data_IF_056672278060
#
_entry.id   IF_056672278060
#
_cell.length_a   1.000
_cell.length_b   1.000
_cell.length_c   1.000
_cell.angle_alpha   90.00
_cell.angle_beta   90.00
_cell.angle_gamma   90.00
#
_symmetry.space_group_name_H-M   'P 1'
#
loop_
_entity.id
_entity.type
_entity.pdbx_description
1 polymer ?
#
# COMPACT_ATOMS: atom_id res chain seq x y z
N UNK A 1 22.51 -4.12 -0.95
CA UNK A 1 22.80 -3.58 -2.17
C UNK A 1 21.55 -3.24 -2.85
N UNK A 2 20.81 -4.64 -3.72
CA UNK A 2 20.35 -3.81 -4.36
C UNK A 2 18.63 -3.29 -4.15
N UNK A 3 18.68 -3.83 -3.05
CA UNK A 3 17.09 -2.74 -2.44
C UNK A 3 17.26 -1.32 -1.78
N UNK A 4 18.70 -0.91 -1.85
CA UNK A 4 19.22 0.28 -1.78
C UNK A 4 19.06 0.91 -2.94
N UNK A 5 19.29 0.77 -4.22
CA UNK A 5 19.55 0.91 -5.14
C UNK A 5 18.28 1.25 -5.44
N UNK A 6 17.68 -0.11 -5.84
CA UNK A 6 15.99 0.08 -6.15
C UNK A 6 15.12 1.83 -6.09
N UNK A 7 15.25 1.31 -4.58
CA UNK A 7 14.64 2.46 -3.41
C UNK A 7 15.33 3.82 -3.56
N UNK A 8 16.46 3.98 -4.45
CA UNK A 8 16.99 5.40 -4.77
C UNK A 8 16.70 5.80 -6.14
N UNK A 9 16.63 4.86 -6.99
CA UNK A 9 15.87 5.01 -8.59
C UNK A 9 14.56 5.33 -8.58
N UNK A 10 13.73 4.87 -7.52
CA UNK A 10 11.84 4.97 -7.73
C UNK A 10 11.83 6.55 -6.95
N UNK A 11 12.71 7.08 -5.71
CA UNK A 11 12.71 8.46 -5.34
C UNK A 11 13.38 9.37 -6.34
N UNK A 12 14.25 8.86 -7.11
CA UNK A 12 14.94 10.22 -8.65
C UNK A 12 13.62 10.05 -9.46
N UNK A 13 12.80 8.70 -10.08
CA UNK A 13 11.84 8.73 -10.80
C UNK A 13 10.49 9.40 -9.84
N UNK A 14 10.27 9.17 -8.72
CA UNK A 14 9.30 10.39 -8.42
C UNK A 14 9.66 12.06 -8.37
N UNK A 15 10.71 11.97 -8.10
CA UNK A 15 11.25 13.75 -8.25
C UNK A 15 11.11 14.52 -9.68
N UNK A 16 11.96 13.39 -10.35
CA UNK A 16 11.68 14.20 -11.70
C UNK A 16 10.53 14.22 -12.43
N UNK A 17 9.58 12.63 -11.92
CA UNK A 17 8.07 13.02 -12.94
C UNK A 17 7.28 14.83 -11.95
N UNK A 18 7.78 14.83 -10.43
CA UNK A 18 6.86 16.02 -9.54
C UNK A 18 7.48 17.21 -10.33
N UNK A 19 8.51 17.22 -10.70
CA UNK A 19 9.35 18.42 -10.67
C UNK A 19 9.70 18.96 -11.69
N UNK A 20 8.55 19.44 -12.58
CA UNK A 20 8.70 20.03 -14.39
C UNK A 20 8.31 21.36 -14.34
N UNK A 21 8.53 22.13 -13.32
CA UNK A 21 8.19 23.62 -12.96
C UNK A 21 9.65 24.34 -13.08
N UNK A 22 10.14 25.62 -13.26
CA UNK A 22 11.21 26.38 -13.59
C UNK A 22 11.28 26.53 -11.82
N UNK A 23 12.92 26.87 -11.77
CA UNK A 23 12.82 26.65 -9.93
C UNK A 23 12.62 28.75 -9.84
N UNK A 24 11.89 28.59 -8.45
CA UNK A 24 11.55 29.48 -7.89
C UNK A 24 9.84 30.17 -8.47
N UNK A 25 9.85 29.31 -9.36
CA UNK A 25 8.10 30.11 -9.04
C UNK A 25 7.28 29.13 -8.10
N UNK A 26 5.83 29.93 -8.03
CA UNK A 26 5.15 29.54 -7.08
C UNK A 26 4.56 27.81 -7.22
N UNK A 27 4.59 27.27 -8.53
CA UNK A 27 4.34 26.20 -9.10
C UNK A 27 5.41 25.25 -8.63
N UNK A 28 6.44 25.38 -8.35
CA UNK A 28 7.78 24.79 -8.26
C UNK A 28 7.76 24.75 -6.80
N UNK A 29 7.67 25.84 -6.12
CA UNK A 29 6.86 25.37 -4.13
C UNK A 29 6.04 24.36 -3.99
N UNK A 30 4.81 24.78 -4.79
CA UNK A 30 3.60 23.29 -4.90
C UNK A 30 4.18 22.19 -5.15
N UNK A 31 4.88 21.81 -6.08
CA UNK A 31 5.57 20.89 -6.24
C UNK A 31 6.24 20.19 -5.34
N UNK A 32 7.21 20.82 -4.79
CA UNK A 32 8.06 20.54 -3.59
C UNK A 32 7.35 20.07 -2.29
N UNK A 33 5.65 20.70 -2.18
CA UNK A 33 5.29 20.86 -0.88
C UNK A 33 4.41 19.38 -1.11
N UNK A 34 4.26 19.09 -2.42
CA UNK A 34 3.30 17.90 -2.75
C UNK A 34 4.52 16.64 -2.59
N UNK A 35 5.61 16.75 -3.71
CA UNK A 35 6.45 15.65 -2.86
C UNK A 35 6.69 15.28 -1.55
N UNK A 36 6.72 16.30 -1.04
CA UNK A 36 7.28 15.94 1.02
C UNK A 36 5.65 15.41 1.54
N UNK A 37 5.07 15.61 1.09
CA UNK A 37 3.53 15.37 1.64
C UNK A 37 3.25 13.88 1.04
N UNK A 38 3.49 13.47 0.09
CA UNK A 38 3.73 11.98 -0.74
C UNK A 38 5.03 10.94 -0.65
N UNK A 39 6.28 12.14 0.27
CA UNK A 39 7.32 10.67 0.83
C UNK A 39 6.48 10.19 1.98
N UNK A 40 5.98 9.92 2.45
CA UNK A 40 5.02 9.26 3.76
C UNK A 40 4.08 8.25 3.33
N UNK A 41 3.40 7.57 4.49
CA UNK A 41 2.21 7.01 4.19
C UNK A 41 0.80 7.91 3.65
N UNK A 42 0.61 7.65 2.45
CA UNK A 42 -0.67 8.54 1.71
C UNK A 42 -1.84 8.15 1.94
N UNK A 43 -2.25 7.60 1.84
CA UNK A 43 -3.45 6.53 1.74
C UNK A 43 -2.97 5.04 2.81
N UNK A 44 -4.28 5.27 3.94
CA UNK A 44 -3.87 3.34 4.71
C UNK A 44 -5.03 2.41 3.86
N UNK A 45 -6.05 3.43 3.61
CA UNK A 45 -7.03 2.68 2.46
C UNK A 45 -7.45 3.13 1.30
N UNK A 46 -7.90 2.32 0.40
CA UNK A 46 -8.29 2.48 -1.11
C UNK A 46 -9.74 2.61 -1.08
N UNK A 47 -10.25 3.26 -2.18
CA UNK A 47 -11.83 4.14 -2.05
C UNK A 47 -12.50 3.62 -2.66
N UNK A 48 -12.31 2.40 -3.77
CA UNK A 48 -12.77 1.86 -5.07
C UNK A 48 -13.15 0.92 -4.36
N UNK A 49 -14.29 0.10 -5.11
CA UNK A 49 -14.70 -1.09 -4.68
C UNK A 49 -14.39 -1.90 -5.38
N UNK A 50 -13.46 -2.67 -4.51
CA UNK A 50 -12.79 -4.40 -4.93
C UNK A 50 -13.72 -5.31 -5.65
N UNK A 51 -15.18 -5.30 -5.69
CA UNK A 51 -15.87 -6.16 -6.95
C UNK A 51 -16.25 -5.50 -7.85
N UNK A 52 -16.61 -4.34 -8.05
CA UNK A 52 -16.37 -3.78 -9.22
C UNK A 52 -15.14 -3.64 -10.44
N UNK A 53 -13.80 -3.44 -9.43
CA UNK A 53 -12.54 -4.13 -10.07
C UNK A 53 -12.41 -5.66 -10.93
N UNK A 54 -12.72 -6.62 -9.58
CA UNK A 54 -12.86 -7.90 -10.14
C UNK A 54 -13.73 -8.18 -10.92
N UNK A 55 -14.74 -7.73 -11.00
CA UNK A 55 -16.13 -7.77 -12.14
C UNK A 55 -15.49 -7.21 -13.67
N UNK A 56 -15.13 -6.25 -13.36
CA UNK A 56 -14.29 -5.68 -14.93
C UNK A 56 -13.45 -6.12 -15.34
N UNK A 57 -12.48 -6.50 -14.38
CA UNK A 57 -10.94 -7.30 -15.10
C UNK A 57 -11.63 -8.96 -15.33
N UNK A 58 -12.44 -9.67 -14.83
CA UNK A 58 -13.21 -10.72 -14.81
C UNK A 58 -12.14 -11.62 -14.35
N UNK A 59 -12.03 -11.48 -12.79
CA UNK A 59 -11.13 -12.21 -12.12
C UNK A 59 -11.84 -13.06 -11.66
N UNK A 60 -11.58 -14.43 -11.81
CA UNK A 60 -11.63 -15.42 -11.70
C UNK A 60 -10.49 -16.39 -11.27
N UNK A 61 -10.74 -17.80 -10.63
CA UNK A 61 -9.40 -18.73 -10.13
C UNK A 61 -8.53 -19.25 -11.07
N UNK A 62 -7.23 -19.16 -11.28
CA UNK A 62 -6.09 -19.12 -11.80
C UNK A 62 -6.00 -18.35 -12.54
N UNK A 63 -6.18 -17.12 -12.73
CA UNK A 63 -5.90 -15.63 -13.13
C UNK A 63 -4.74 -15.35 -12.80
N UNK A 64 -3.97 -14.69 -13.68
CA UNK A 64 -2.98 -13.77 -12.65
C UNK A 64 -3.53 -11.86 -12.77
N UNK A 65 -3.31 -11.19 -11.75
CA UNK A 65 -3.63 -9.58 -11.55
C UNK A 65 -2.57 -8.63 -11.24
N UNK A 66 -1.99 -7.79 -12.03
CA UNK A 66 -1.30 -6.55 -10.92
C UNK A 66 -2.29 -5.57 -10.88
N UNK A 67 -1.64 -4.85 -10.07
CA UNK A 67 -2.44 -3.98 -8.93
C UNK A 67 -1.47 -2.59 -8.91
N UNK A 68 -1.53 -1.66 -8.28
CA UNK A 68 -1.13 -1.12 -8.00
C UNK A 68 -1.15 -0.88 -6.34
N UNK A 69 -0.20 -0.76 -5.50
CA UNK A 69 -0.36 -1.81 -4.21
C UNK A 69 -1.01 -0.24 -3.01
N UNK A 70 -1.35 0.63 -3.25
CA UNK A 70 -1.50 1.63 -2.82
C UNK A 70 -1.76 1.56 -1.16
N UNK A 71 -2.86 1.56 -0.69
CA UNK A 71 -3.37 0.74 0.86
C UNK A 71 -3.19 -0.54 1.17
N UNK A 72 -3.62 -1.45 -0.21
CA UNK A 72 -3.75 -2.81 -0.03
C UNK A 72 -4.79 -3.44 0.08
N UNK A 73 -5.82 -2.33 0.28
CA UNK A 73 -7.33 -3.35 0.73
C UNK A 73 -7.64 -4.07 -0.48
N UNK A 74 -7.71 -3.52 -1.72
CA UNK A 74 -7.96 -4.09 -3.46
C UNK A 74 -7.27 -5.32 -3.56
N UNK A 75 -5.93 -5.36 -3.24
CA UNK A 75 -4.86 -6.41 -3.40
C UNK A 75 -5.46 -7.32 -2.88
N UNK A 76 -5.43 -7.24 -1.14
CA UNK A 76 -5.92 -8.40 -0.28
C UNK A 76 -6.80 -8.84 -0.76
N UNK A 77 -8.73 -7.78 -1.25
CA UNK A 77 -9.89 -8.27 -1.54
C UNK A 77 -9.52 -9.08 -2.78
N UNK A 78 -8.39 -8.95 -3.86
CA UNK A 78 -8.59 -10.11 -5.02
C UNK A 78 -8.21 -11.65 -4.57
N UNK A 79 -7.67 -11.74 -3.90
CA UNK A 79 -7.25 -13.08 -3.20
C UNK A 79 -8.86 -13.88 -2.90
N UNK A 80 -9.85 -12.82 -2.44
CA UNK A 80 -11.25 -13.85 -2.71
C UNK A 80 -11.83 -14.51 -4.18
N UNK A 81 -11.11 -14.05 -5.11
CA UNK A 81 -11.41 -14.40 -6.08
C UNK A 81 -10.42 -15.72 -6.79
N UNK A 82 -9.99 -16.13 -5.70
CA UNK A 82 -9.05 -17.55 -5.73
C UNK A 82 -7.88 -17.45 -6.92
N UNK A 83 -7.29 -16.31 -7.01
CA UNK A 83 -6.15 -15.75 -8.33
C UNK A 83 -5.41 -16.57 -8.03
N UNK A 84 -4.50 -17.39 -9.45
CA UNK A 84 -3.23 -17.47 -9.43
C UNK A 84 -1.61 -16.82 -8.92
N UNK A 85 -1.99 -15.38 -9.26
CA UNK A 85 -0.90 -14.41 -8.43
C UNK A 85 -1.73 -13.27 -8.80
N UNK A 86 -1.57 -12.58 -7.18
CA UNK A 86 -1.79 -11.06 -7.47
C UNK A 86 -0.22 -10.52 -7.08
N UNK A 87 -0.39 -9.65 -8.29
CA UNK A 87 1.20 -8.90 -8.25
C UNK A 87 0.93 -7.09 -7.85
N UNK A 88 1.19 -7.17 -6.42
CA UNK A 88 0.92 -5.55 -6.14
C UNK A 88 2.45 -4.96 -6.45
N UNK A 89 2.21 -3.58 -6.79
CA UNK A 89 3.39 -2.96 -7.16
C UNK A 89 3.48 -1.18 -6.69
N UNK A 90 4.54 -0.40 -6.40
CA UNK A 90 3.89 0.94 -6.06
C UNK A 90 5.53 1.24 -5.69
N UNK A 91 5.61 2.25 -5.91
CA UNK A 91 6.54 3.24 -6.05
C UNK A 91 6.80 3.90 -4.33
N UNK A 92 5.86 3.73 -3.91
CA UNK A 92 6.33 4.18 -2.37
C UNK A 92 6.36 2.97 -1.69
N UNK A 93 7.44 2.67 -0.90
CA UNK A 93 7.83 1.60 0.07
C UNK A 93 7.15 1.62 1.35
N UNK A 94 6.37 2.60 1.37
CA UNK A 94 5.34 2.91 2.98
C UNK A 94 4.16 2.12 2.35
N UNK A 95 3.64 2.34 1.27
CA UNK A 95 2.55 1.79 0.58
C UNK A 95 2.92 0.01 0.56
N UNK A 96 3.75 -0.25 0.28
CA UNK A 96 4.23 -1.73 0.12
C UNK A 96 4.59 -2.05 1.08
N UNK A 97 5.04 -1.96 2.33
CA UNK A 97 4.68 -2.41 4.09
C UNK A 97 3.67 -2.31 4.49
N UNK A 98 2.92 -1.50 4.47
CA UNK A 98 1.35 -1.27 4.61
C UNK A 98 0.86 -2.70 4.31
N UNK A 99 0.49 -2.79 3.09
CA UNK A 99 0.22 -4.12 2.17
C UNK A 99 0.86 -5.45 2.88
N UNK A 100 1.72 -5.51 3.11
CA UNK A 100 2.60 -6.50 3.82
C UNK A 100 2.30 -6.62 5.28
N UNK A 101 2.06 -5.43 5.69
CA UNK A 101 1.63 -5.21 7.53
C UNK A 101 -0.11 -5.91 7.35
N UNK A 102 -1.08 -5.46 6.95
CA UNK A 102 -1.93 -5.89 6.21
C UNK A 102 -2.02 -7.64 6.00
N UNK A 103 -1.41 -7.93 5.45
CA UNK A 103 -1.11 -9.47 5.02
C UNK A 103 -0.94 -10.25 6.04
N UNK A 104 0.13 -9.69 6.94
CA UNK A 104 0.51 -10.54 8.04
C UNK A 104 -0.28 -10.70 9.23
N UNK A 105 -1.24 -9.05 9.38
CA UNK A 105 -2.25 -9.46 10.01
C UNK A 105 -3.21 -10.55 9.79
N UNK A 106 -3.48 -10.81 8.40
CA UNK A 106 -4.75 -11.48 8.27
C UNK A 106 -4.53 -13.01 8.24
N UNK A 107 -2.79 -13.05 8.52
CA UNK A 107 -2.09 -14.63 8.53
C UNK A 107 -1.96 -14.82 9.76
N UNK A 108 -1.40 -13.90 10.79
CA UNK A 108 -1.01 -14.00 11.82
C UNK A 108 -1.61 -13.51 12.92
N UNK A 109 -2.63 -13.16 13.11
CA UNK A 109 -3.24 -12.45 14.37
C UNK A 109 -4.48 -13.72 14.72
N UNK A 110 -5.23 -14.04 15.86
CA UNK A 110 -5.82 -14.82 16.49
C UNK A 110 -6.77 -15.00 15.63
N UNK A 111 -7.52 -13.92 15.32
CA UNK A 111 -9.38 -13.44 14.25
C UNK A 111 -9.34 -12.45 14.32
N UNK A 112 -10.70 -12.55 13.64
CA UNK A 112 -11.22 -11.23 13.01
C UNK A 112 -10.95 -9.91 13.84
N UNK A 113 -11.10 -10.28 14.89
CA UNK A 113 -11.97 -8.91 15.83
C UNK A 113 -10.27 -8.40 15.90
N UNK A 114 -9.48 -8.66 16.25
CA UNK A 114 -7.94 -8.43 16.29
C UNK A 114 -7.57 -7.24 15.13
N UNK A 115 -7.97 -8.02 14.05
CA UNK A 115 -7.82 -7.92 12.80
C UNK A 115 -8.65 -6.64 12.67
N UNK A 116 -9.73 -6.44 13.15
CA UNK A 116 -11.13 -5.64 12.97
C UNK A 116 -10.23 -4.15 14.18
N UNK A 117 -10.24 -4.88 15.12
CA UNK A 117 -9.45 -3.41 16.37
C UNK A 117 -7.77 -2.76 15.35
N UNK A 118 -6.96 -3.50 14.51
CA UNK A 118 -5.52 -3.52 14.81
C UNK A 118 -5.86 -2.11 13.43
N UNK A 119 -6.90 -2.39 12.25
CA UNK A 119 -7.00 -2.00 11.20
C UNK A 119 -8.46 -0.82 11.03
N UNK A 120 -9.22 -1.52 11.38
CA UNK A 120 -10.68 -0.97 11.18
C UNK A 120 -10.54 0.23 12.51
N UNK A 121 -10.69 0.07 13.98
CA UNK A 121 -10.56 0.87 14.79
C UNK A 121 -9.59 1.52 14.77
N UNK A 122 -8.51 1.19 14.59
CA UNK A 122 -7.06 1.45 14.61
C UNK A 122 -6.30 2.64 16.12
N UNK A 123 -6.91 3.09 16.50
CA UNK A 123 -6.95 3.90 18.12
C UNK A 123 -6.60 2.75 18.98
N UNK A 124 -6.26 1.99 19.38
CA UNK A 124 -6.48 0.97 20.17
C UNK A 124 -4.95 0.64 21.29
N UNK A 125 -4.89 0.88 22.18
CA UNK A 125 -3.69 0.75 23.20
C UNK A 125 -3.22 -1.41 23.02
N UNK A 126 -3.87 -1.69 22.65
CA UNK A 126 -3.59 -3.41 22.23
C UNK A 126 -2.94 -3.52 21.35
N UNK A 127 -3.21 -2.69 20.62
CA UNK A 127 -2.36 -3.06 18.96
C UNK A 127 -1.03 -2.89 18.87
N UNK A 128 -0.23 -2.47 19.91
CA UNK A 128 1.42 -2.35 19.45
C UNK A 128 1.74 -3.73 20.19
N UNK A 129 1.28 -4.51 21.47
CA UNK A 129 0.96 -5.65 21.74
C UNK A 129 0.72 -6.90 21.03
N UNK A 130 -0.02 -6.55 20.39
CA UNK A 130 -1.24 -7.13 19.50
C UNK A 130 0.06 -7.71 18.35
N UNK A 131 0.78 -6.52 17.41
CA UNK A 131 1.58 -6.22 16.53
C UNK A 131 2.83 -7.42 17.05
N UNK A 132 3.76 -6.66 18.42
CA UNK A 132 4.64 -7.27 18.65
C UNK A 132 4.72 -8.64 19.28
N UNK A 133 3.43 -9.57 19.60
CA UNK A 133 2.95 -10.88 19.49
C UNK A 133 2.62 -11.83 18.85
N UNK A 134 2.58 -10.89 17.19
CA UNK A 134 2.24 -11.92 16.28
C UNK A 134 2.46 -11.40 14.74
N UNK A 135 3.11 -10.36 14.62
CA UNK A 135 3.28 -9.85 13.44
C UNK A 135 5.01 -9.43 13.11
N UNK A 136 5.33 -9.17 14.06
CA UNK A 136 7.02 -8.43 14.57
C UNK A 136 7.73 -9.40 13.99
N UNK A 137 7.72 -10.84 14.17
CA UNK A 137 9.29 -11.83 14.15
C UNK A 137 8.78 -12.52 12.51
#
# INVERSE_FOLDING_TARGET
>A
MAKTEARKASKEHLSSSAHQSEKLSFTWAMERCFTLLFQGLVYPQIWEDPVVDMKGLELTSGKSVMTISSGGCNALSYLSADPEFVHAVDLNDHHINLLKLKRDGLRYFPNYQTYYRFFGSAQCAGNIRAFDRHVRD
#
